data_IF_535191398225
#
_entry.id   IF_535191398225
#
_cell.length_a   1.000
_cell.length_b   1.000
_cell.length_c   1.000
_cell.angle_alpha   90.00
_cell.angle_beta   90.00
_cell.angle_gamma   90.00
#
_symmetry.space_group_name_H-M   'P 1'
#
loop_
_entity.id
_entity.type
_entity.pdbx_description
1 polymer ?
#
# COMPACT_ATOMS: atom_id res chain seq x y z
N UNK A 1 12.22 21.93 16.75
CA UNK A 1 10.65 21.16 16.50
C UNK A 1 10.19 21.35 15.40
N UNK A 2 9.35 19.97 14.66
CA UNK A 2 9.08 20.11 13.38
C UNK A 2 7.24 20.28 13.00
N UNK A 3 7.37 20.73 11.97
CA UNK A 3 6.60 21.83 11.01
C UNK A 3 5.84 21.11 9.65
N UNK A 4 4.91 20.49 10.14
CA UNK A 4 4.32 19.75 8.81
C UNK A 4 4.25 20.46 7.48
N UNK A 5 4.58 20.30 6.41
CA UNK A 5 4.26 21.10 5.36
C UNK A 5 2.68 20.88 4.81
N UNK A 6 2.31 21.07 4.04
CA UNK A 6 0.95 21.02 3.30
C UNK A 6 1.89 20.57 1.56
N UNK A 7 1.52 19.63 1.02
CA UNK A 7 1.73 19.10 -0.55
C UNK A 7 0.60 18.91 -0.99
N UNK A 8 0.50 18.66 -2.46
CA UNK A 8 -0.74 18.35 -3.18
C UNK A 8 0.04 17.31 -4.46
N UNK A 9 -0.41 16.43 -4.42
CA UNK A 9 0.05 15.18 -5.66
C UNK A 9 -0.16 16.08 -7.32
N UNK A 10 0.61 16.12 -7.73
CA UNK A 10 0.80 16.13 -9.43
C UNK A 10 0.65 15.20 -10.31
N UNK A 11 0.94 14.17 -10.11
CA UNK A 11 1.16 12.77 -10.50
C UNK A 11 1.68 11.54 -10.25
N UNK A 12 0.69 10.39 -9.97
CA UNK A 12 1.32 9.13 -9.59
C UNK A 12 0.77 8.10 -10.57
N UNK A 13 1.70 6.82 -10.67
CA UNK A 13 0.96 6.10 -11.57
C UNK A 13 2.21 5.15 -11.39
N UNK A 14 2.16 4.04 -12.59
CA UNK A 14 3.26 3.00 -12.51
C UNK A 14 3.44 2.85 -13.78
N UNK A 15 3.84 4.27 -14.81
CA UNK A 15 4.51 4.15 -15.90
C UNK A 15 5.34 5.13 -16.17
N UNK A 16 6.66 5.19 -16.15
CA UNK A 16 7.42 6.29 -16.27
C UNK A 16 8.74 5.87 -17.38
N UNK A 17 9.19 6.85 -17.75
CA UNK A 17 10.95 6.74 -18.16
C UNK A 17 11.72 6.83 -17.72
N UNK A 18 11.27 7.17 -16.46
CA UNK A 18 12.59 6.90 -15.46
C UNK A 18 12.68 5.40 -15.06
N UNK A 19 13.94 5.30 -15.23
CA UNK A 19 13.65 3.42 -15.20
C UNK A 19 15.49 3.27 -13.96
N UNK A 20 15.44 4.09 -13.17
CA UNK A 20 16.39 4.50 -12.27
C UNK A 20 15.69 4.90 -11.43
N UNK A 21 15.73 4.34 -9.73
CA UNK A 21 15.41 4.52 -8.63
C UNK A 21 15.71 6.17 -8.11
N UNK A 22 14.79 7.17 -8.21
CA UNK A 22 15.21 8.18 -8.04
C UNK A 22 14.21 9.39 -7.28
N UNK A 23 15.09 9.84 -6.39
CA UNK A 23 14.31 11.31 -5.07
C UNK A 23 14.65 12.24 -5.83
N UNK A 24 14.16 13.15 -6.36
CA UNK A 24 14.47 14.46 -6.63
C UNK A 24 13.31 15.78 -6.14
N UNK A 25 14.21 16.91 -6.08
CA UNK A 25 13.61 17.98 -5.35
C UNK A 25 13.82 19.17 -6.79
N UNK A 26 12.64 19.86 -7.53
CA UNK A 26 13.03 20.48 -8.31
C UNK A 26 12.61 22.03 -8.10
N UNK A 27 13.47 22.78 -7.79
CA UNK A 27 12.97 24.39 -7.51
C UNK A 27 13.18 25.48 -8.72
N UNK A 28 13.08 24.86 -9.92
CA UNK A 28 12.27 25.52 -10.94
C UNK A 28 11.56 25.34 -12.27
N UNK A 29 10.72 25.56 -12.76
CA UNK A 29 10.30 25.18 -14.31
C UNK A 29 11.16 24.44 -15.04
N UNK A 30 12.13 25.01 -15.69
CA UNK A 30 12.93 24.61 -16.18
C UNK A 30 13.56 23.20 -15.99
N UNK A 31 13.98 23.12 -15.17
CA UNK A 31 14.64 21.86 -14.39
C UNK A 31 13.50 20.88 -14.41
N UNK A 32 12.28 21.16 -13.77
CA UNK A 32 11.16 20.33 -13.77
C UNK A 32 10.30 20.13 -14.94
N UNK A 33 10.01 20.93 -16.27
CA UNK A 33 9.85 20.59 -17.81
C UNK A 33 11.31 19.55 -18.22
N UNK A 34 12.51 19.59 -17.91
CA UNK A 34 13.14 19.24 -19.01
C UNK A 34 12.91 17.49 -18.31
N UNK A 35 13.22 17.54 -16.85
CA UNK A 35 12.36 16.25 -16.30
C UNK A 35 11.20 15.82 -17.16
N UNK A 36 10.25 16.30 -16.58
CA UNK A 36 9.08 15.74 -17.20
C UNK A 36 9.23 15.04 -18.52
N UNK A 37 9.58 15.70 -19.53
CA UNK A 37 9.68 14.96 -20.54
C UNK A 37 10.56 13.63 -20.84
N UNK A 38 11.01 13.71 -20.11
CA UNK A 38 12.21 12.42 -19.39
C UNK A 38 11.04 11.31 -18.47
N UNK A 39 10.64 11.59 -17.71
CA UNK A 39 9.32 10.60 -17.00
C UNK A 39 8.50 10.32 -18.24
N UNK A 40 7.76 11.24 -18.92
CA UNK A 40 6.62 10.92 -19.99
C UNK A 40 6.74 10.46 -20.77
N UNK A 41 7.93 10.53 -21.34
CA UNK A 41 8.84 9.38 -22.66
C UNK A 41 7.69 8.54 -23.23
N UNK A 42 7.94 7.39 -21.82
CA UNK A 42 6.45 6.23 -22.59
C UNK A 42 5.26 6.52 -22.61
N UNK A 43 5.12 7.67 -22.38
CA UNK A 43 3.38 7.65 -22.94
C UNK A 43 3.18 8.05 -24.18
N UNK A 44 2.36 7.65 -24.66
CA UNK A 44 1.81 8.16 -26.22
C UNK A 44 0.35 8.54 -25.95
N UNK A 45 -0.71 9.60 -25.82
CA UNK A 45 0.16 11.01 -26.34
C UNK A 45 0.96 11.05 -25.28
N UNK A 46 2.11 11.79 -24.69
CA UNK A 46 3.11 12.01 -23.75
C UNK A 46 1.88 13.66 -22.61
N UNK A 47 1.66 13.28 -21.60
CA UNK A 47 0.70 14.26 -20.65
C UNK A 47 1.95 15.63 -20.99
N UNK A 48 1.23 15.94 -20.49
CA UNK A 48 1.63 17.72 -20.63
C UNK A 48 1.66 17.87 -19.51
N UNK A 49 3.20 18.79 -19.25
CA UNK A 49 3.91 19.22 -17.93
C UNK A 49 2.68 19.72 -17.22
N UNK A 50 2.63 20.04 -16.29
CA UNK A 50 1.86 20.64 -14.65
C UNK A 50 2.54 21.98 -14.84
N UNK A 51 1.41 22.96 -14.69
CA UNK A 51 2.22 24.45 -14.11
C UNK A 51 1.92 24.58 -12.83
N UNK A 52 3.44 24.82 -12.20
CA UNK A 52 3.69 24.67 -11.11
C UNK A 52 4.24 26.41 -10.70
N UNK A 53 3.82 26.95 -9.78
CA UNK A 53 3.90 28.49 -9.35
C UNK A 53 5.40 28.32 -8.22
N UNK A 54 6.55 28.36 -9.10
CA UNK A 54 7.88 27.78 -8.54
C UNK A 54 8.27 29.47 -7.61
N UNK A 55 7.31 30.09 -7.53
CA UNK A 55 7.59 31.27 -6.55
C UNK A 55 7.33 30.75 -5.21
N UNK A 56 6.49 30.24 -4.92
CA UNK A 56 6.11 29.86 -3.81
C UNK A 56 5.93 28.29 -3.27
N UNK A 57 6.45 27.72 -4.26
CA UNK A 57 5.96 26.39 -4.45
C UNK A 57 7.23 25.30 -5.31
N UNK A 58 7.94 23.93 -4.47
CA UNK A 58 8.63 23.40 -5.28
C UNK A 58 8.12 21.85 -5.60
N UNK A 59 9.00 21.35 -6.37
CA UNK A 59 8.38 19.79 -6.91
C UNK A 59 9.18 18.75 -6.31
N UNK A 60 8.74 17.52 -5.16
CA UNK A 60 9.29 16.88 -4.64
C UNK A 60 8.76 14.80 -5.65
N UNK A 61 9.77 14.47 -6.04
CA UNK A 61 9.60 13.07 -6.92
C UNK A 61 10.46 11.95 -5.60
N UNK A 62 9.37 10.59 -5.81
CA UNK A 62 10.40 9.36 -5.35
C UNK A 62 9.69 8.32 -6.68
N UNK A 63 11.01 7.78 -7.23
CA UNK A 63 10.55 6.60 -8.39
C UNK A 63 11.03 5.58 -7.75
N UNK A 64 10.80 4.31 -8.43
CA UNK A 64 11.14 3.36 -7.82
C UNK A 64 12.28 2.51 -9.08
N UNK A 65 12.03 3.56 -10.20
CA UNK A 65 13.20 2.63 -11.03
C UNK A 65 12.12 1.59 -11.97
N UNK A 66 12.83 0.76 -12.79
CA UNK A 66 12.08 -0.65 -13.53
C UNK A 66 11.76 -1.46 -12.51
N UNK A 67 10.32 -2.53 -12.15
CA UNK A 67 10.15 -3.67 -11.46
C UNK A 67 10.11 -4.04 -12.54
N UNK A 68 9.74 -5.88 -12.56
CA UNK A 68 9.83 -6.61 -13.12
C UNK A 68 8.36 -7.69 -13.27
N UNK A 69 7.42 -6.64 -12.40
CA UNK A 69 6.00 -7.29 -12.72
C UNK A 69 4.88 -6.11 -12.09
N UNK A 70 3.88 -5.73 -12.19
CA UNK A 70 2.96 -4.84 -11.66
C UNK A 70 2.58 -5.21 -9.85
N UNK A 71 2.15 -4.32 -9.51
CA UNK A 71 1.99 -4.35 -8.02
C UNK A 71 2.85 -3.56 -6.73
N UNK A 72 3.80 -2.96 -7.60
CA UNK A 72 4.34 -2.15 -6.91
C UNK A 72 3.53 -1.12 -6.72
N UNK A 73 4.02 -0.14 -5.60
CA UNK A 73 3.56 1.35 -5.40
C UNK A 73 4.53 2.38 -4.48
N UNK A 74 4.64 3.48 -4.70
CA UNK A 74 5.21 4.06 -4.05
C UNK A 74 4.36 5.56 -4.05
N UNK A 75 4.28 6.19 -2.40
CA UNK A 75 3.19 6.82 -1.89
C UNK A 75 4.20 8.12 -1.15
N UNK A 76 4.38 9.70 -1.29
CA UNK A 76 4.65 10.26 -0.31
C UNK A 76 3.95 10.52 0.83
N UNK A 77 4.05 10.44 1.37
CA UNK A 77 3.01 10.47 2.61
C UNK A 77 3.52 11.71 3.35
N UNK A 78 4.35 12.14 4.25
CA UNK A 78 4.31 13.11 4.48
C UNK A 78 6.08 14.63 4.05
N UNK A 79 5.78 15.66 3.86
CA UNK A 79 6.61 16.23 4.09
C UNK A 79 7.06 17.29 4.90
N UNK A 80 8.02 17.24 6.14
CA UNK A 80 8.10 17.99 7.48
C UNK A 80 9.56 18.48 7.32
N UNK A 81 9.13 19.87 8.02
CA UNK A 81 10.67 20.67 8.48
C UNK A 81 10.81 20.50 9.37
N UNK A 82 12.28 19.93 9.40
CA UNK A 82 13.05 20.42 10.83
C UNK A 82 13.89 21.23 11.13
N UNK A 83 14.68 21.06 12.13
CA UNK A 83 15.24 22.77 12.39
C UNK A 83 16.90 22.45 11.37
N UNK A 84 17.25 21.55 10.60
CA UNK A 84 18.42 21.44 10.07
C UNK A 84 17.78 20.76 8.33
N UNK A 85 16.67 19.96 8.12
CA UNK A 85 16.40 19.72 7.03
C UNK A 85 14.60 19.71 6.55
N UNK A 86 14.14 19.33 5.39
CA UNK A 86 13.03 19.09 5.07
C UNK A 86 13.03 17.65 4.96
N UNK A 87 12.29 16.84 5.76
CA UNK A 87 12.04 15.15 5.91
C UNK A 87 10.98 15.04 4.74
N UNK A 88 11.02 14.08 4.03
CA UNK A 88 10.18 13.76 2.87
C UNK A 88 9.91 11.76 3.42
N UNK A 89 8.79 11.81 3.81
CA UNK A 89 8.45 10.58 3.75
C UNK A 89 7.77 9.36 2.82
N UNK A 90 7.78 8.74 2.91
CA UNK A 90 7.26 7.99 1.60
C UNK A 90 6.98 6.28 1.83
N UNK A 91 5.90 5.30 1.30
CA UNK A 91 5.99 4.50 1.41
C UNK A 91 6.34 3.70 0.34
N UNK A 92 6.54 2.11 -0.02
CA UNK A 92 6.42 1.75 -0.84
C UNK A 92 5.95 -0.03 -0.78
N UNK A 93 4.69 0.08 -1.82
CA UNK A 93 3.87 -1.16 -1.56
C UNK A 93 4.48 -2.19 -2.76
N UNK A 94 4.74 -3.72 -1.75
CA UNK A 94 4.82 -4.73 -2.90
C UNK A 94 3.63 -5.53 -3.36
N UNK A 95 3.48 -6.35 -4.32
CA UNK A 95 2.47 -7.18 -4.66
C UNK A 95 2.68 -8.29 -3.17
N UNK A 96 1.25 -9.36 -2.37
CA UNK A 96 1.54 -9.90 -1.90
C UNK A 96 2.16 -11.16 -2.36
N UNK A 97 2.92 -12.42 -1.14
CA UNK A 97 3.31 -13.45 -1.65
C UNK A 97 1.92 -14.03 -2.06
N UNK A 98 1.95 -14.91 -3.46
CA UNK A 98 0.80 -15.78 -4.51
C UNK A 98 0.35 -14.48 -4.95
N UNK A 99 0.37 -13.10 -5.33
CA UNK A 99 -0.40 -12.45 -5.74
C UNK A 99 -0.44 -12.79 -7.46
N UNK A 100 -1.26 -13.06 -8.24
CA UNK A 100 -1.38 -12.68 -9.46
C UNK A 100 -1.17 -11.58 -10.24
N UNK A 101 -0.20 -11.27 -10.36
CA UNK A 101 0.71 -9.94 -10.84
C UNK A 101 0.52 -9.76 -12.71
N UNK A 102 0.77 -8.69 -13.19
CA UNK A 102 1.11 -8.91 -14.55
C UNK A 102 2.26 -8.79 -15.08
N UNK A 103 2.29 -9.61 -15.79
CA UNK A 103 3.98 -9.71 -16.37
C UNK A 103 4.68 -8.66 -17.15
N UNK A 104 4.40 -7.43 -16.78
CA UNK A 104 4.29 -6.23 -17.27
C UNK A 104 5.72 -5.14 -16.27
N UNK A 105 6.64 -4.43 -17.31
CA UNK A 105 7.55 -3.69 -16.70
C UNK A 105 6.81 -2.41 -16.22
N UNK A 106 6.94 -2.24 -14.98
CA UNK A 106 6.51 -0.97 -14.62
C UNK A 106 7.65 0.09 -13.63
N UNK A 107 7.41 1.55 -13.55
CA UNK A 107 8.17 2.09 -13.22
C UNK A 107 7.06 2.90 -11.95
N UNK A 108 6.69 2.49 -10.85
CA UNK A 108 6.53 3.48 -9.82
C UNK A 108 6.22 4.89 -9.38
N UNK A 109 5.57 5.66 -9.52
CA UNK A 109 6.17 6.89 -8.87
C UNK A 109 5.26 7.92 -8.36
N UNK A 110 5.47 8.75 -7.57
CA UNK A 110 4.78 9.78 -6.90
C UNK A 110 5.04 11.32 -7.16
N UNK A 111 4.64 12.23 -7.56
CA UNK A 111 5.44 13.45 -8.06
C UNK A 111 4.48 14.54 -7.11
N UNK A 112 4.50 15.63 -6.17
CA UNK A 112 3.70 16.35 -5.44
C UNK A 112 4.06 17.64 -5.45
N UNK A 113 3.73 18.58 -5.37
CA UNK A 113 4.15 19.81 -5.07
C UNK A 113 3.99 20.40 -3.42
N UNK A 114 5.02 20.83 -3.17
CA UNK A 114 4.50 21.45 -1.74
C UNK A 114 5.32 22.76 -1.21
N UNK A 115 5.27 23.36 -0.16
CA UNK A 115 5.37 24.62 0.02
C UNK A 115 7.02 25.30 0.04
N UNK A 116 7.38 26.17 -0.88
CA UNK A 116 8.83 26.30 -1.16
C UNK A 116 10.10 26.53 0.69
N UNK A 117 10.89 25.87 0.26
CA UNK A 117 11.77 25.47 1.08
C UNK A 117 13.43 25.62 1.22
N UNK A 118 14.02 26.61 1.21
CA UNK A 118 15.15 27.03 1.21
C UNK A 118 16.41 25.70 1.82
N UNK A 119 16.16 25.08 2.63
CA UNK A 119 16.71 23.88 3.43
C UNK A 119 17.04 22.44 2.40
N UNK A 120 17.86 21.87 2.80
CA UNK A 120 18.24 20.72 1.98
C UNK A 120 17.00 19.80 2.46
N UNK A 121 16.76 18.53 1.42
CA UNK A 121 15.72 17.52 1.42
C UNK A 121 16.34 16.49 2.12
N UNK A 122 15.76 15.55 2.75
CA UNK A 122 16.12 14.19 3.45
C UNK A 122 15.06 13.56 3.12
N UNK A 123 15.68 12.38 2.08
CA UNK A 123 14.70 11.17 1.80
C UNK A 123 14.49 10.00 2.90
N UNK A 124 12.96 9.63 3.04
CA UNK A 124 13.08 8.48 4.41
C UNK A 124 12.07 7.71 3.78
N UNK A 125 12.31 6.14 3.23
CA UNK A 125 11.38 5.38 3.44
C UNK A 125 10.95 4.78 4.32
N UNK A 126 9.36 4.76 4.79
CA UNK A 126 9.13 3.90 5.71
C UNK A 126 8.49 2.62 5.44
N UNK A 127 9.28 1.47 5.57
CA UNK A 127 8.37 0.37 5.50
C UNK A 127 7.61 0.32 6.69
N UNK A 128 6.40 0.34 6.59
CA UNK A 128 5.51 -0.47 7.67
C UNK A 128 6.08 -1.80 7.23
N UNK A 129 6.37 -2.27 8.77
CA UNK A 129 6.04 -3.37 9.13
C UNK A 129 4.82 -3.81 9.81
N UNK A 130 4.03 -3.78 9.23
CA UNK A 130 3.19 -4.63 9.58
C UNK A 130 4.03 -5.58 10.27
N UNK A 131 3.89 -6.09 11.32
CA UNK A 131 4.54 -6.34 12.11
C UNK A 131 3.80 -8.16 11.56
N UNK A 132 4.35 -9.49 11.45
CA UNK A 132 3.35 -10.73 11.29
C UNK A 132 2.27 -10.83 12.53
N UNK A 133 2.95 -9.93 13.79
CA UNK A 133 2.00 -10.35 15.05
C UNK A 133 1.28 -9.45 15.21
N UNK A 134 1.14 -8.14 14.45
CA UNK A 134 -0.49 -7.44 13.94
C UNK A 134 -1.56 -8.20 13.21
N UNK A 135 -0.55 -9.41 11.84
CA UNK A 135 -1.57 -10.15 11.22
C UNK A 135 -2.27 -11.02 12.03
N UNK A 136 -3.40 -10.94 11.77
CA UNK A 136 -4.19 -12.19 12.45
C UNK A 136 -3.89 -13.44 11.86
N UNK A 137 -3.56 -14.55 12.39
CA UNK A 137 -3.40 -16.18 11.37
C UNK A 137 -5.12 -16.52 10.95
N UNK A 138 -4.99 -16.98 10.50
CA UNK A 138 -5.75 -17.85 9.57
C UNK A 138 -6.54 -18.48 10.44
N UNK A 139 -7.49 -18.74 10.86
CA UNK A 139 -8.68 -20.01 12.08
C UNK A 139 -9.05 -20.83 11.19
N UNK A 140 -8.57 -22.44 12.29
CA UNK A 140 -9.16 -23.72 11.15
C UNK A 140 -10.43 -24.13 12.37
N UNK A 141 -11.64 -23.78 11.63
CA UNK A 141 -12.78 -24.14 12.31
C UNK A 141 -13.19 -26.03 12.17
N UNK A 142 -12.89 -26.28 12.82
CA UNK A 142 -13.40 -27.77 12.57
C UNK A 142 -14.94 -28.54 12.97
N UNK A 143 -15.68 -28.62 12.23
CA UNK A 143 -17.56 -28.92 12.81
C UNK A 143 -17.65 -29.95 13.27
N UNK A 144 -18.33 -30.51 14.33
CA UNK A 144 -19.26 -31.29 14.74
C UNK A 144 -20.03 -32.15 13.58
N UNK A 145 -20.56 -31.84 12.62
CA UNK A 145 -21.40 -32.65 11.50
C UNK A 145 -20.93 -31.43 10.38
N UNK A 146 -20.32 -32.30 9.23
CA UNK A 146 -19.83 -31.84 8.16
C UNK A 146 -20.95 -31.71 7.06
N UNK A 147 -22.35 -32.51 7.41
CA UNK A 147 -23.33 -31.58 6.55
C UNK A 147 -23.77 -30.44 7.16
N UNK A 148 -23.48 -29.69 7.80
CA UNK A 148 -23.83 -28.34 8.24
C UNK A 148 -22.89 -27.12 7.63
N UNK A 149 -21.57 -27.71 7.05
CA UNK A 149 -20.64 -27.13 6.74
C UNK A 149 -21.24 -25.63 5.71
N UNK A 150 -22.10 -26.24 4.80
CA UNK A 150 -22.63 -24.71 4.08
C UNK A 150 -23.15 -23.87 4.70
N UNK A 151 -24.09 -24.40 5.75
CA UNK A 151 -25.16 -23.15 6.79
C UNK A 151 -23.64 -22.59 7.61
N UNK A 152 -22.74 -23.27 8.15
CA UNK A 152 -21.83 -22.13 8.89
C UNK A 152 -20.96 -21.54 8.37
N UNK A 153 -20.33 -21.95 7.06
CA UNK A 153 -19.62 -20.95 6.36
C UNK A 153 -20.72 -19.93 6.02
N UNK A 154 -21.98 -20.05 5.59
CA UNK A 154 -22.64 -18.93 4.97
C UNK A 154 -23.26 -18.01 6.31
N UNK A 155 -23.09 -18.12 7.51
CA UNK A 155 -23.25 -17.48 8.76
C UNK A 155 -21.78 -16.46 9.09
N UNK A 156 -20.59 -17.38 8.42
CA UNK A 156 -19.16 -17.14 9.08
C UNK A 156 -18.70 -15.69 7.68
N UNK A 157 -19.42 -15.71 6.01
CA UNK A 157 -19.29 -15.09 5.38
C UNK A 157 -20.30 -13.39 5.57
N UNK A 158 -21.27 -13.68 6.65
CA UNK A 158 -22.06 -12.46 6.56
C UNK A 158 -21.24 -11.93 8.03
N UNK A 159 -20.47 -12.28 8.23
CA UNK A 159 -19.52 -11.10 9.37
C UNK A 159 -18.64 -10.28 8.77
N UNK A 160 -19.06 -8.86 9.20
CA UNK A 160 -18.35 -8.06 9.01
C UNK A 160 -16.40 -7.73 9.44
N UNK A 161 -16.61 -8.41 10.33
CA UNK A 161 -14.85 -8.76 10.45
C UNK A 161 -14.12 -9.64 9.79
N UNK A 162 -15.30 -10.99 8.92
CA UNK A 162 -14.10 -11.51 8.26
C UNK A 162 -14.13 -11.67 6.76
N UNK A 163 -12.78 -11.63 6.71
CA UNK A 163 -12.32 -11.12 5.05
C UNK A 163 -12.17 -12.35 4.02
N UNK A 164 -12.35 -13.37 4.38
CA UNK A 164 -12.58 -14.73 3.64
C UNK A 164 -12.85 -16.03 4.10
N UNK A 165 -13.66 -16.90 3.79
CA UNK A 165 -13.68 -18.11 3.92
C UNK A 165 -13.18 -18.96 3.48
N UNK A 166 -12.65 -20.09 3.57
CA UNK A 166 -11.95 -21.63 2.52
C UNK A 166 -12.58 -22.89 3.24
N UNK A 167 -13.77 -23.19 2.72
CA UNK A 167 -14.29 -24.79 3.13
C UNK A 167 -13.12 -25.96 2.37
N UNK A 168 -12.74 -26.55 3.11
CA UNK A 168 -11.73 -27.97 2.89
C UNK A 168 -12.90 -28.67 3.01
N UNK A 169 -13.56 -29.46 2.17
CA UNK A 169 -14.53 -30.22 2.48
C UNK A 169 -14.24 -31.58 2.56
N UNK A 170 -13.23 -31.94 1.57
CA UNK A 170 -12.38 -33.39 1.29
C UNK A 170 -11.74 -33.57 3.49
N UNK A 171 -11.22 -32.36 3.87
CA UNK A 171 -10.59 -32.95 5.32
C UNK A 171 -12.01 -32.66 6.43
N UNK A 172 -12.87 -31.98 5.89
CA UNK A 172 -13.87 -31.27 7.04
C UNK A 172 -14.02 -30.15 7.72
N UNK A 173 -12.78 -29.19 7.70
CA UNK A 173 -12.38 -28.29 8.48
C UNK A 173 -12.43 -26.52 7.39
N UNK A 174 -12.45 -25.79 7.96
CA UNK A 174 -13.12 -24.24 7.74
C UNK A 174 -11.97 -23.26 7.52
N UNK A 175 -11.36 -22.77 6.92
CA UNK A 175 -10.45 -21.87 7.39
C UNK A 175 -11.23 -20.71 7.41
N UNK A 176 -10.60 -19.47 8.24
CA UNK A 176 -11.59 -18.39 8.42
C UNK A 176 -10.69 -17.34 8.58
N UNK A 177 -10.52 -16.34 7.50
CA UNK A 177 -10.08 -14.66 7.58
C UNK A 177 -10.33 -14.03 8.15
N UNK A 178 -9.88 -13.03 9.46
CA UNK A 178 -10.24 -11.73 9.75
C UNK A 178 -9.47 -10.57 9.19
N UNK A 179 -10.42 -9.28 9.32
CA UNK A 179 -9.99 -8.54 9.16
C UNK A 179 -9.33 -7.53 10.31
N UNK A 180 -7.70 -7.33 10.08
CA UNK A 180 -6.99 -7.00 11.26
C UNK A 180 -7.39 -5.89 12.04
N UNK A 181 -8.01 -5.05 11.39
CA UNK A 181 -8.44 -3.53 11.81
C UNK A 181 -9.89 -3.47 12.38
N UNK A 182 -10.30 -4.60 12.00
CA UNK A 182 -11.40 -4.48 12.77
C UNK A 182 -12.24 -5.67 13.84
N UNK A 183 -11.25 -6.85 14.38
CA UNK A 183 -11.60 -7.56 15.43
C UNK A 183 -10.17 -7.87 15.57
N UNK A 184 -9.91 -8.52 16.84
CA UNK A 184 -8.88 -9.02 17.53
C UNK A 184 -8.59 -10.54 17.56
N UNK A 185 -7.12 -11.03 17.82
CA UNK A 185 -7.43 -13.00 18.22
C UNK A 185 -8.37 -13.08 19.54
N UNK A 186 -8.47 -12.13 20.41
CA UNK A 186 -9.48 -12.58 21.09
C UNK A 186 -10.79 -12.63 20.67
N UNK A 187 -11.75 -11.82 19.97
CA UNK A 187 -12.82 -11.79 19.21
C UNK A 187 -12.87 -12.45 18.49
N UNK A 188 -11.84 -12.81 17.53
CA UNK A 188 -11.76 -13.61 16.46
C UNK A 188 -12.24 -15.11 17.37
N UNK A 189 -11.09 -15.49 17.61
CA UNK A 189 -11.51 -16.80 18.54
C UNK A 189 -13.08 -16.96 19.19
N UNK A 190 -13.34 -15.93 20.36
CA UNK A 190 -14.59 -16.31 21.13
C UNK A 190 -15.98 -16.07 19.65
N UNK A 191 -15.43 -14.99 18.55
CA UNK A 191 -17.09 -15.27 17.74
C UNK A 191 -16.93 -17.06 16.72
N UNK A 192 -16.28 -17.49 16.53
CA UNK A 192 -15.59 -18.63 15.75
C UNK A 192 -16.38 -20.00 17.36
N UNK A 193 -15.78 -19.97 18.14
CA UNK A 193 -16.62 -20.31 19.43
C UNK A 193 -18.53 -20.90 19.63
N UNK A 194 -18.25 -19.24 19.84
CA UNK A 194 -19.55 -19.14 19.79
C UNK A 194 -20.90 -19.42 18.90
N UNK A 195 -20.41 -20.24 17.68
CA UNK A 195 -20.77 -20.71 16.56
C UNK A 195 -21.57 -21.93 16.95
N UNK A 196 -23.04 -22.24 16.22
CA UNK A 196 -23.32 -23.83 16.98
C UNK A 196 -22.80 -24.43 16.08
N UNK A 197 -22.10 -25.53 16.17
CA UNK A 197 -21.71 -26.72 15.34
C UNK A 197 -20.21 -26.83 15.08
N UNK A 198 -19.50 -25.63 15.86
CA UNK A 198 -18.26 -25.77 15.75
C UNK A 198 -17.61 -26.19 17.10
N UNK A 199 -16.59 -27.67 16.72
CA UNK A 199 -16.16 -28.80 17.49
C UNK A 199 -15.14 -27.59 18.21
N UNK A 200 -14.19 -27.59 17.07
CA UNK A 200 -12.78 -26.48 18.11
C UNK A 200 -12.21 -25.59 16.97
N UNK A 201 -11.32 -24.34 17.32
CA UNK A 201 -10.94 -23.45 16.53
C UNK A 201 -9.21 -23.87 16.69
N UNK A 202 -8.82 -23.74 15.77
CA UNK A 202 -7.34 -23.96 16.17
C UNK A 202 -6.93 -22.47 15.43
N UNK A 203 -5.82 -21.92 15.65
CA UNK A 203 -4.80 -21.42 14.39
C UNK A 203 -3.59 -22.04 13.43
N UNK A 204 -3.71 -21.31 12.51
CA UNK A 204 -3.16 -22.20 11.38
C UNK A 204 -1.79 -21.65 10.83
#
# INVERSE_FOLDING_TARGET
>A
MTDSLSFSSIDHGYYSGIEEPLTAVFRSSREFESFWRRHAANNNPAPACPDVEFESSLVVCVFLGTKDSGGYGVEIKSVEETEEHVAVTYDTSNPPPGAMTTCALTQPFHIVTALKRDKGFVFKEVVEKVEAEDLLPPYTVILEDKSRMDDIVALIEQLDTVSGVDALRALGMVIVNFHHERTSKTEAVKILEGLEGVSCVEEG
#
